data_IF_098771043160
#
_entry.id   IF_098771043160
#
_cell.length_a   1.000
_cell.length_b   1.000
_cell.length_c   1.000
_cell.angle_alpha   90.00
_cell.angle_beta   90.00
_cell.angle_gamma   90.00
#
_symmetry.space_group_name_H-M   'P 1'
#
loop_
_entity.id
_entity.type
_entity.pdbx_description
1 polymer ?
#
# COMPACT_ATOMS: atom_id res chain seq x y z
N UNK A 1 -34.61 39.37 39.66
CA UNK A 1 -34.98 37.93 39.72
C UNK A 1 -34.77 37.80 38.01
N UNK A 2 -35.35 36.25 37.94
CA UNK A 2 -35.22 36.08 36.56
C UNK A 2 -33.96 36.21 35.53
N UNK A 3 -33.08 35.06 35.65
CA UNK A 3 -33.50 33.81 34.28
C UNK A 3 -33.34 34.25 32.84
N UNK A 4 -32.11 33.60 32.12
CA UNK A 4 -32.54 32.39 31.31
C UNK A 4 -31.09 32.29 31.05
N UNK A 5 -31.18 30.58 30.61
CA UNK A 5 -29.57 30.27 30.23
C UNK A 5 -30.01 29.72 28.78
N UNK A 6 -29.03 29.61 27.97
CA UNK A 6 -29.07 29.01 26.69
C UNK A 6 -28.01 28.19 26.50
N UNK A 7 -28.20 27.21 26.65
CA UNK A 7 -27.39 26.25 25.76
C UNK A 7 -26.74 26.27 24.35
N UNK A 8 -25.51 25.72 24.22
CA UNK A 8 -24.20 25.34 23.02
C UNK A 8 -24.50 24.05 22.57
N UNK A 9 -25.24 23.50 21.68
CA UNK A 9 -25.47 22.15 21.26
C UNK A 9 -24.25 22.45 19.96
N UNK A 10 -23.43 22.18 20.01
CA UNK A 10 -22.63 21.76 19.19
C UNK A 10 -21.94 20.55 18.81
N UNK A 11 -22.99 19.69 18.40
CA UNK A 11 -23.11 17.84 18.45
C UNK A 11 -22.83 17.61 16.93
N UNK A 12 -21.54 16.89 16.93
CA UNK A 12 -21.21 16.16 15.75
C UNK A 12 -21.74 16.79 13.79
N UNK A 13 -19.95 17.00 13.45
CA UNK A 13 -20.14 16.54 12.50
C UNK A 13 -18.55 16.02 11.93
N UNK A 14 -18.66 14.46 12.96
CA UNK A 14 -17.99 13.58 12.73
C UNK A 14 -18.23 12.46 11.67
N UNK A 15 -17.90 12.48 10.37
CA UNK A 15 -18.86 11.13 9.49
C UNK A 15 -17.68 11.31 8.89
N UNK A 16 -16.32 10.59 8.77
CA UNK A 16 -15.28 10.29 7.57
C UNK A 16 -15.34 9.60 6.74
N UNK A 17 -14.22 10.00 5.64
CA UNK A 17 -13.13 9.21 4.23
C UNK A 17 -14.08 7.64 4.21
N UNK A 18 -14.27 7.42 5.06
CA UNK A 18 -14.41 5.17 5.14
C UNK A 18 -15.86 5.80 4.47
N UNK A 19 -16.91 6.60 5.13
CA UNK A 19 -18.66 6.17 4.74
C UNK A 19 -18.45 6.19 3.36
N UNK A 20 -17.84 7.26 2.78
CA UNK A 20 -18.25 7.45 0.85
C UNK A 20 -17.10 6.01 0.33
N UNK A 21 -16.52 5.62 0.55
CA UNK A 21 -15.48 4.69 -0.17
C UNK A 21 -16.66 3.56 0.57
N UNK A 22 -17.47 3.00 1.74
CA UNK A 22 -18.26 2.28 1.90
C UNK A 22 -19.27 2.12 1.33
N UNK A 23 -19.67 3.48 1.19
CA UNK A 23 -21.39 3.73 0.18
C UNK A 23 -21.16 3.34 -1.09
N UNK A 24 -19.99 2.82 -1.49
CA UNK A 24 -19.89 2.19 -3.10
C UNK A 24 -19.71 0.99 -2.73
N UNK A 25 -19.21 0.12 -1.84
CA UNK A 25 -19.41 -1.06 -1.66
C UNK A 25 -20.89 -1.55 -0.69
N UNK A 26 -21.19 -0.84 -0.24
CA UNK A 26 -22.52 -1.40 0.48
C UNK A 26 -23.69 -1.18 -0.64
N UNK A 27 -24.24 -0.62 -1.48
CA UNK A 27 -24.82 -1.06 -2.63
C UNK A 27 -24.67 -2.14 -3.30
N UNK A 28 -23.70 -3.09 -3.14
CA UNK A 28 -23.73 -4.36 -3.79
C UNK A 28 -23.92 -5.14 -3.35
N UNK A 29 -24.28 -5.36 -2.18
CA UNK A 29 -24.61 -6.86 -0.88
C UNK A 29 -26.29 -7.38 -0.98
N UNK A 30 -26.99 -6.09 -1.68
CA UNK A 30 -28.35 -6.70 -1.88
C UNK A 30 -28.60 -8.17 -3.12
N UNK A 31 -27.84 -9.28 -2.70
CA UNK A 31 -28.41 -10.30 -3.88
C UNK A 31 -27.80 -11.71 -3.10
N UNK A 32 -28.10 -12.78 -2.72
CA UNK A 32 -27.65 -14.00 -2.32
C UNK A 32 -27.98 -14.21 -1.05
N UNK A 33 -28.74 -14.58 -0.43
CA UNK A 33 -28.96 -15.82 0.35
C UNK A 33 -29.17 -17.08 -0.27
N UNK A 34 -28.36 -17.95 0.07
CA UNK A 34 -28.68 -19.45 0.37
C UNK A 34 -27.52 -19.98 0.73
N UNK A 35 -27.98 -20.86 1.59
CA UNK A 35 -27.06 -22.40 2.42
C UNK A 35 -25.90 -22.66 2.62
N UNK A 36 -25.67 -22.41 3.74
CA UNK A 36 -24.02 -23.41 4.45
C UNK A 36 -24.95 -24.70 4.80
N UNK A 37 -23.65 -25.36 3.74
CA UNK A 37 -23.82 -27.17 4.11
C UNK A 37 -22.04 -27.84 4.35
N UNK A 38 -22.06 -28.45 5.43
CA UNK A 38 -20.98 -28.62 5.87
C UNK A 38 -19.97 -29.38 4.86
N UNK A 39 -18.93 -29.30 4.42
CA UNK A 39 -18.04 -29.68 3.26
C UNK A 39 -16.62 -30.56 4.81
N UNK A 40 -16.93 -31.33 4.86
CA UNK A 40 -15.39 -32.19 5.71
C UNK A 40 -14.70 -32.32 4.39
N UNK A 41 -13.08 -31.64 4.85
CA UNK A 41 -12.30 -31.58 4.23
C UNK A 41 -11.36 -32.51 4.61
N UNK A 42 -11.76 -34.11 3.55
CA UNK A 42 -10.67 -34.93 3.29
C UNK A 42 -9.43 -34.77 3.22
N UNK A 43 -8.01 -34.84 3.76
CA UNK A 43 -7.07 -34.39 3.11
C UNK A 43 -6.93 -35.62 1.92
N UNK A 44 -5.73 -35.21 0.64
CA UNK A 44 -6.13 -36.27 -0.36
C UNK A 44 -4.61 -36.85 -0.24
N UNK A 45 -4.77 -38.34 -0.61
CA UNK A 45 -3.30 -39.10 -0.55
C UNK A 45 -2.01 -38.58 -1.40
N UNK A 46 -1.21 -38.61 -0.66
CA UNK A 46 0.06 -39.08 -1.61
C UNK A 46 0.45 -39.49 -2.96
N UNK A 47 -0.21 -39.08 -3.90
CA UNK A 47 0.07 -39.76 -5.20
C UNK A 47 1.20 -39.05 -5.42
N UNK A 48 2.18 -40.10 -6.55
CA UNK A 48 3.30 -40.23 -7.51
C UNK A 48 3.32 -38.93 -8.43
N UNK A 49 4.52 -38.39 -8.56
CA UNK A 49 4.25 -37.49 -9.59
C UNK A 49 4.03 -37.68 -11.09
N UNK A 50 2.69 -37.37 -11.51
CA UNK A 50 2.35 -37.39 -12.58
C UNK A 50 3.03 -36.45 -13.75
N UNK A 51 3.58 -37.29 -14.70
CA UNK A 51 4.46 -36.82 -15.57
C UNK A 51 3.79 -36.15 -16.74
N UNK A 52 2.83 -35.58 -16.86
CA UNK A 52 1.75 -34.57 -17.77
C UNK A 52 1.30 -33.52 -16.80
N UNK A 53 2.10 -32.73 -16.26
CA UNK A 53 2.44 -31.39 -15.83
C UNK A 53 2.60 -30.48 -16.94
N UNK A 54 1.93 -29.90 -17.76
CA UNK A 54 2.69 -29.12 -19.11
C UNK A 54 3.83 -28.04 -18.28
N UNK A 55 5.07 -27.71 -19.00
CA UNK A 55 6.12 -27.05 -18.45
C UNK A 55 5.51 -25.57 -18.16
N UNK A 56 5.21 -25.84 -16.45
CA UNK A 56 4.77 -24.83 -16.05
C UNK A 56 5.57 -23.53 -16.07
N UNK A 57 5.28 -22.33 -16.24
CA UNK A 57 6.11 -21.10 -16.93
C UNK A 57 6.30 -20.62 -15.38
N UNK A 58 8.00 -20.28 -15.20
CA UNK A 58 8.41 -19.54 -14.40
C UNK A 58 8.07 -18.26 -13.75
N UNK A 59 7.34 -17.85 -12.81
CA UNK A 59 7.67 -16.35 -12.73
C UNK A 59 8.92 -16.35 -11.49
N UNK A 60 9.72 -15.05 -11.70
CA UNK A 60 10.73 -14.31 -10.86
C UNK A 60 10.28 -13.12 -10.77
N UNK A 61 9.61 -12.60 -11.02
CA UNK A 61 9.24 -10.80 -10.42
C UNK A 61 7.45 -11.05 -10.34
N UNK A 62 7.20 -10.63 -9.67
CA UNK A 62 5.82 -9.79 -9.39
C UNK A 62 5.75 -8.29 -9.18
N UNK A 63 5.28 -7.71 -9.93
CA UNK A 63 4.79 -6.16 -10.07
C UNK A 63 3.29 -5.73 -9.74
N UNK A 64 3.11 -5.21 -8.36
CA UNK A 64 2.35 -4.71 -7.76
C UNK A 64 1.14 -3.42 -8.06
N UNK A 65 0.44 -2.84 -8.34
CA UNK A 65 0.06 -1.70 -8.58
C UNK A 65 -1.79 -1.50 -8.16
N UNK A 66 -1.20 -0.57 -7.30
CA UNK A 66 -2.69 -0.14 -6.84
C UNK A 66 -3.37 1.44 -6.88
N UNK A 67 -4.44 1.06 -7.18
CA UNK A 67 -5.45 2.23 -7.59
C UNK A 67 -4.57 3.09 -8.58
N UNK A 68 -4.41 2.68 -9.95
CA UNK A 68 -3.77 3.54 -10.95
C UNK A 68 -4.28 5.03 -11.18
N UNK A 69 -5.30 5.71 -10.49
CA UNK A 69 -6.28 6.64 -10.57
C UNK A 69 -7.01 7.23 -9.72
N UNK A 70 -7.01 6.46 -8.75
CA UNK A 70 -7.59 7.23 -7.45
C UNK A 70 -8.10 9.07 -7.29
N UNK A 71 -7.02 9.54 -7.71
CA UNK A 71 -7.65 11.03 -7.50
C UNK A 71 -8.13 11.70 -8.97
N UNK A 72 -8.13 11.19 -9.66
CA UNK A 72 -8.71 11.34 -10.94
C UNK A 72 -10.15 11.00 -10.64
N UNK A 73 -10.38 10.14 -10.54
CA UNK A 73 -11.72 9.68 -10.53
C UNK A 73 -12.42 10.22 -9.45
N UNK A 74 -12.07 10.72 -8.33
CA UNK A 74 -12.31 11.84 -7.50
C UNK A 74 -12.81 12.41 -7.11
N UNK A 75 -12.38 13.55 -8.62
CA UNK A 75 -12.23 14.78 -9.25
C UNK A 75 -13.26 14.90 -10.10
N UNK A 76 -13.15 14.01 -11.17
CA UNK A 76 -13.68 13.73 -12.72
C UNK A 76 -15.07 14.35 -12.38
N UNK A 77 -15.09 15.46 -13.40
CA UNK A 77 -16.52 16.15 -13.52
C UNK A 77 -16.61 17.54 -12.26
N UNK A 78 -15.48 17.54 -11.31
CA UNK A 78 -15.89 18.44 -10.12
C UNK A 78 -14.65 19.47 -9.77
N UNK A 79 -14.92 20.54 -10.79
CA UNK A 79 -14.41 21.91 -11.55
C UNK A 79 -13.73 22.45 -9.95
N UNK A 80 -14.57 23.10 -9.06
CA UNK A 80 -14.85 23.56 -7.56
C UNK A 80 -13.94 23.09 -6.56
N UNK A 81 -13.74 21.41 -6.83
CA UNK A 81 -12.81 20.24 -5.83
C UNK A 81 -11.46 20.42 -6.28
N UNK A 82 -11.41 20.73 -7.90
CA UNK A 82 -10.25 20.62 -8.45
C UNK A 82 -9.06 22.13 -7.91
N UNK A 83 -10.21 23.13 -7.52
CA UNK A 83 -9.18 24.59 -6.79
C UNK A 83 -9.26 24.67 -5.44
N UNK A 84 -9.81 23.56 -4.42
CA UNK A 84 -10.12 23.95 -3.06
C UNK A 84 -9.02 23.19 -2.79
N UNK A 85 -8.18 24.02 -1.42
CA UNK A 85 -7.15 23.14 -0.64
C UNK A 85 -7.72 22.00 -0.33
N UNK A 86 -7.61 20.66 -0.31
CA UNK A 86 -7.85 19.73 0.61
C UNK A 86 -6.73 18.80 1.24
N UNK A 87 -5.76 18.21 1.09
CA UNK A 87 -5.48 17.12 1.43
C UNK A 87 -3.64 17.78 1.35
N UNK A 88 -3.40 17.97 2.80
CA UNK A 88 -2.48 18.97 3.56
C UNK A 88 -2.21 20.44 2.50
N UNK A 89 -3.04 21.19 2.24
CA UNK A 89 -2.87 22.13 1.42
C UNK A 89 -2.99 22.16 0.23
N UNK A 90 -2.52 21.15 -0.16
CA UNK A 90 -2.62 20.60 -1.59
C UNK A 90 -4.35 20.45 -2.54
N UNK A 91 -4.54 20.91 -3.47
CA UNK A 91 -5.48 20.92 -4.53
C UNK A 91 -5.82 19.82 -5.24
N UNK A 92 -7.11 19.40 -5.85
CA UNK A 92 -7.38 18.39 -5.99
C UNK A 92 -6.88 17.95 -7.56
N UNK A 93 -6.56 19.49 -8.37
CA UNK A 93 -6.01 19.68 -9.33
C UNK A 93 -4.43 19.09 -9.19
N UNK A 94 -3.19 19.68 -8.13
CA UNK A 94 -2.33 19.21 -7.85
C UNK A 94 -1.87 17.74 -7.74
N UNK A 95 -2.70 17.34 -6.81
CA UNK A 95 -3.05 15.66 -6.32
C UNK A 95 -3.34 14.92 -7.87
N UNK A 96 -3.67 15.20 -8.85
CA UNK A 96 -4.16 14.43 -10.20
C UNK A 96 -3.19 15.02 -11.00
N UNK A 97 -2.05 16.03 -10.86
CA UNK A 97 -0.91 16.14 -11.55
C UNK A 97 0.08 15.61 -11.34
N UNK A 98 0.68 15.06 -9.73
CA UNK A 98 1.34 14.22 -9.29
C UNK A 98 1.32 12.97 -9.43
N UNK A 99 -0.31 12.41 -9.76
CA UNK A 99 -0.79 10.96 -9.92
C UNK A 99 -0.29 10.98 -11.37
N UNK A 100 -0.18 11.63 -12.82
CA UNK A 100 -0.37 11.56 -13.67
C UNK A 100 1.65 11.78 -13.80
N UNK A 101 2.38 12.36 -13.28
CA UNK A 101 3.56 12.95 -13.22
C UNK A 101 4.36 11.12 -13.24
N UNK A 102 3.80 10.34 -11.45
CA UNK A 102 4.16 9.49 -11.90
C UNK A 102 3.99 8.17 -12.54
N UNK A 103 2.69 8.00 -12.91
CA UNK A 103 1.87 7.04 -13.63
C UNK A 103 2.43 6.79 -14.82
N UNK A 104 2.38 8.17 -15.84
CA UNK A 104 3.14 8.26 -16.69
C UNK A 104 4.51 7.33 -17.44
N UNK A 105 5.22 6.93 -16.22
CA UNK A 105 6.30 6.04 -16.28
C UNK A 105 6.29 4.84 -16.21
N UNK A 106 4.41 4.04 -15.55
CA UNK A 106 4.40 2.76 -15.65
C UNK A 106 4.46 2.13 -16.95
N UNK A 107 3.56 2.26 -18.01
CA UNK A 107 3.96 1.96 -19.39
C UNK A 107 5.35 1.66 -19.89
N UNK A 108 5.96 2.48 -19.66
CA UNK A 108 7.48 2.41 -20.04
C UNK A 108 8.04 1.50 -19.17
N UNK A 109 7.84 0.91 -18.19
CA UNK A 109 8.35 0.07 -17.27
C UNK A 109 7.97 -0.94 -17.36
N UNK A 110 6.74 -1.27 -17.93
CA UNK A 110 6.11 -2.68 -17.86
C UNK A 110 6.46 -3.18 -19.28
N UNK A 111 7.06 -1.89 -20.42
CA UNK A 111 7.63 -2.17 -21.70
C UNK A 111 9.05 -2.90 -21.50
N UNK A 112 9.76 -3.12 -20.36
CA UNK A 112 10.84 -3.41 -19.92
C UNK A 112 10.72 -4.92 -19.23
N UNK A 113 9.59 -5.16 -19.06
CA UNK A 113 9.58 -6.71 -18.54
C UNK A 113 9.61 -7.64 -19.28
N UNK A 114 10.72 -8.42 -18.94
CA UNK A 114 11.02 -9.84 -19.33
C UNK A 114 9.96 -10.80 -19.20
N UNK A 115 10.17 -11.85 -19.41
CA UNK A 115 9.02 -12.99 -19.76
C UNK A 115 8.65 -13.65 -18.37
N UNK A 116 9.94 -13.30 -17.75
CA UNK A 116 9.41 -14.25 -15.82
C UNK A 116 8.31 -13.15 -14.94
N UNK A 117 7.96 -11.91 -15.60
CA UNK A 117 7.46 -11.13 -14.90
C UNK A 117 5.91 -10.84 -14.91
N UNK A 118 5.36 -11.03 -13.86
CA UNK A 118 3.76 -10.74 -13.87
C UNK A 118 4.04 -9.34 -13.26
N UNK A 119 2.22 -8.79 -13.58
CA UNK A 119 1.76 -7.36 -13.55
C UNK A 119 0.55 -7.78 -12.69
N UNK A 120 0.45 -7.15 -11.89
CA UNK A 120 -1.05 -7.11 -11.06
C UNK A 120 -1.90 -5.39 -10.42
N UNK A 121 -2.22 -5.31 -11.19
CA UNK A 121 -3.41 -4.13 -10.93
C UNK A 121 -4.66 -4.44 -10.18
N UNK A 122 -4.57 -3.46 -9.38
CA UNK A 122 -5.88 -4.02 -7.91
C UNK A 122 -7.22 -2.81 -8.09
N UNK A 123 -7.63 -3.45 -7.32
CA UNK A 123 -9.14 -2.23 -7.09
C UNK A 123 -10.17 -1.61 -8.50
N UNK A 124 -9.51 -2.51 -9.53
CA UNK A 124 -10.55 -2.56 -11.19
C UNK A 124 -11.08 -3.80 -11.29
N UNK A 125 -11.79 -3.47 -12.46
CA UNK A 125 -12.48 -4.88 -13.30
C UNK A 125 -12.08 -4.64 -14.71
N UNK A 126 -11.80 -5.64 -15.34
CA UNK A 126 -11.73 -5.10 -16.89
C UNK A 126 -12.58 -4.36 -17.77
N UNK A 127 -13.94 -4.24 -16.83
CA UNK A 127 -14.98 -3.31 -17.48
C UNK A 127 -14.35 -1.73 -16.83
N UNK A 128 -13.92 -1.56 -15.65
CA UNK A 128 -13.26 -0.47 -15.41
C UNK A 128 -12.81 0.39 -16.25
N UNK A 129 -11.20 -0.58 -16.71
CA UNK A 129 -10.59 -0.29 -17.21
C UNK A 129 -10.58 -0.05 -19.03
N UNK A 130 -11.91 -0.66 -19.57
CA UNK A 130 -12.20 -0.54 -20.79
C UNK A 130 -13.61 0.49 -20.79
N UNK A 131 -13.84 1.61 -19.78
CA UNK A 131 -14.18 2.35 -19.27
C UNK A 131 -13.61 3.72 -19.28
N UNK A 132 -12.44 3.59 -19.20
CA UNK A 132 -12.27 4.92 -18.52
C UNK A 132 -11.34 5.30 -20.03
N UNK A 133 -11.07 6.99 -20.20
CA UNK A 133 -9.96 7.41 -20.78
C UNK A 133 -8.54 6.37 -21.14
N UNK A 134 -8.33 6.02 -22.39
CA UNK A 134 -7.44 5.16 -22.65
C UNK A 134 -5.97 6.06 -22.35
N UNK A 135 -6.50 7.05 -22.34
CA UNK A 135 -5.21 8.03 -22.02
C UNK A 135 -4.27 8.37 -20.29
N UNK A 136 -5.73 7.94 -19.31
CA UNK A 136 -5.75 7.93 -18.18
C UNK A 136 -4.58 7.13 -17.64
N UNK A 137 -4.36 7.26 -16.02
CA UNK A 137 -3.33 6.25 -15.55
C UNK A 137 -3.38 4.35 -15.75
N UNK A 138 -4.55 4.23 -15.54
CA UNK A 138 -5.36 2.75 -15.58
C UNK A 138 -5.07 2.47 -16.63
N UNK A 139 -5.87 3.14 -17.61
CA UNK A 139 -5.92 2.82 -19.09
C UNK A 139 -4.71 2.31 -19.84
N UNK A 140 -3.84 3.33 -19.98
CA UNK A 140 -2.12 3.52 -20.14
C UNK A 140 -1.40 2.28 -19.72
N UNK A 141 -1.71 1.92 -18.03
CA UNK A 141 -1.17 0.72 -17.40
C UNK A 141 -1.59 -0.81 -18.20
N UNK A 142 -2.75 -0.64 -17.95
CA UNK A 142 -3.72 -1.78 -18.59
C UNK A 142 -3.55 -2.18 -19.93
N UNK A 143 -3.57 -1.09 -20.89
CA UNK A 143 -2.64 -1.63 -22.45
C UNK A 143 -1.31 -1.95 -22.08
N UNK A 144 -0.23 -1.05 -21.77
CA UNK A 144 0.93 -1.54 -22.29
C UNK A 144 0.98 -3.51 -21.29
N UNK A 145 0.26 -3.61 -19.99
CA UNK A 145 0.27 -4.88 -19.51
C UNK A 145 -0.40 -5.55 -20.81
N UNK A 146 -1.47 -5.75 -21.42
CA UNK A 146 -1.84 -6.46 -22.31
C UNK A 146 -0.72 -6.86 -23.29
N UNK A 147 -0.20 -5.52 -23.99
CA UNK A 147 0.82 -5.38 -25.14
C UNK A 147 2.21 -6.28 -24.76
N UNK A 148 2.67 -6.17 -23.48
CA UNK A 148 3.81 -6.18 -23.28
C UNK A 148 4.18 -8.38 -22.61
N UNK A 149 3.05 -8.10 -21.45
CA UNK A 149 2.91 -9.37 -20.56
C UNK A 149 1.86 -10.51 -21.01
N UNK A 150 0.87 -9.76 -21.92
CA UNK A 150 -0.38 -10.86 -22.05
C UNK A 150 -0.95 -11.54 -21.15
N UNK A 151 -1.04 -12.86 -20.85
CA UNK A 151 -2.02 -13.32 -19.75
C UNK A 151 -1.44 -13.32 -18.63
N UNK A 152 -0.01 -12.97 -18.62
CA UNK A 152 0.59 -12.55 -17.03
C UNK A 152 0.49 -10.62 -16.58
N UNK A 153 -0.63 -10.15 -17.10
CA UNK A 153 -1.33 -8.85 -16.79
C UNK A 153 -2.35 -9.24 -15.96
N UNK A 154 -2.53 -9.41 -14.70
CA UNK A 154 -4.29 -9.31 -13.90
C UNK A 154 -4.48 -8.55 -13.65
N UNK A 155 -5.82 -7.96 -13.56
CA UNK A 155 -6.37 -6.64 -12.96
C UNK A 155 -8.03 -7.35 -12.05
N UNK A 156 -7.66 -7.17 -11.06
CA UNK A 156 -9.07 -7.38 -9.53
C UNK A 156 -9.49 -6.35 -8.87
N UNK A 157 -10.45 -6.61 -8.98
CA UNK A 157 -11.55 -5.75 -7.73
C UNK A 157 -12.12 -6.63 -6.71
N UNK A 158 -11.52 -6.48 -5.59
CA UNK A 158 -11.95 -7.15 -4.47
C UNK A 158 -11.27 -5.93 -2.98
N UNK A 159 -11.07 -6.71 -1.95
CA UNK A 159 -10.83 -6.09 -1.04
C UNK A 159 -9.54 -6.43 -0.37
N UNK A 160 -8.47 -5.68 0.25
CA UNK A 160 -7.35 -5.68 0.45
C UNK A 160 -7.10 -6.92 1.64
N UNK A 161 -5.99 -7.66 1.35
CA UNK A 161 -5.91 -9.50 2.54
C UNK A 161 -5.03 -10.13 1.88
N UNK A 162 -5.20 -11.37 2.32
CA UNK A 162 -4.93 -12.66 2.17
C UNK A 162 -5.82 -13.04 1.30
N UNK A 163 -6.78 -12.78 1.26
CA UNK A 163 -8.09 -13.43 0.47
C UNK A 163 -7.72 -12.88 -0.52
N UNK A 164 -7.75 -12.02 -1.09
CA UNK A 164 -7.48 -11.52 -2.25
C UNK A 164 -5.82 -12.01 -2.77
N UNK A 165 -4.89 -12.20 -2.50
CA UNK A 165 -3.63 -12.31 -2.46
C UNK A 165 -3.68 -14.08 -3.38
N UNK A 166 -4.64 -14.98 -2.25
CA UNK A 166 -5.25 -16.30 -2.93
C UNK A 166 -5.95 -16.00 -4.23
N UNK A 167 -6.85 -15.25 -4.14
CA UNK A 167 -7.25 -15.06 -5.89
C UNK A 167 -6.34 -14.74 -6.82
N UNK A 168 -5.15 -13.93 -6.88
CA UNK A 168 -4.09 -13.97 -7.72
C UNK A 168 -3.24 -14.73 -7.63
N UNK A 169 -2.99 -15.89 -6.80
CA UNK A 169 -2.58 -16.79 -6.55
C UNK A 169 -3.18 -18.05 -8.11
N UNK A 170 -4.39 -18.36 -7.38
CA UNK A 170 -5.21 -18.98 -7.88
C UNK A 170 -5.32 -18.87 -9.99
N UNK A 171 -5.37 -17.50 -10.27
CA UNK A 171 -5.41 -17.05 -11.51
C UNK A 171 -4.23 -17.13 -12.00
N UNK A 172 -2.57 -16.81 -11.25
CA UNK A 172 -1.93 -17.00 -12.17
C UNK A 172 -1.59 -18.26 -12.14
N UNK A 173 -2.03 -19.75 -11.47
CA UNK A 173 -1.69 -21.17 -11.59
C UNK A 173 -3.07 -21.40 -12.68
N UNK A 174 -3.92 -21.26 -12.90
CA UNK A 174 -5.18 -21.50 -13.81
C UNK A 174 -4.49 -20.74 -15.09
N UNK A 175 -3.95 -20.32 -15.11
CA UNK A 175 -3.09 -19.83 -16.08
C UNK A 175 -1.36 -20.35 -16.88
N UNK A 176 -1.39 -21.73 -15.73
CA UNK A 176 0.22 -22.45 -15.99
C UNK A 176 0.99 -21.52 -15.57
N UNK A 177 0.72 -20.87 -14.56
CA UNK A 177 2.20 -20.06 -13.96
C UNK A 177 2.54 -20.87 -12.78
N UNK A 178 4.11 -21.06 -12.59
CA UNK A 178 4.63 -21.35 -11.04
C UNK A 178 6.12 -20.36 -10.61
N UNK A 179 5.60 -20.60 -9.25
CA UNK A 179 6.65 -19.54 -8.47
C UNK A 179 7.28 -20.09 -7.35
N UNK A 180 8.64 -20.19 -7.05
CA UNK A 180 8.97 -20.14 -5.69
C UNK A 180 8.86 -18.95 -4.67
N UNK A 181 8.35 -19.30 -3.69
CA UNK A 181 8.32 -18.15 -3.02
C UNK A 181 9.29 -17.45 -2.42
N UNK A 182 10.69 -18.52 -2.16
CA UNK A 182 11.63 -17.81 -1.77
C UNK A 182 12.58 -17.45 -2.67
N UNK A 183 12.50 -16.96 -4.02
CA UNK A 183 13.01 -16.25 -4.72
C UNK A 183 12.40 -15.33 -5.91
N UNK A 184 10.95 -15.34 -5.97
CA UNK A 184 10.02 -14.36 -6.23
C UNK A 184 10.59 -12.85 -5.86
N UNK A 185 10.55 -12.09 -6.91
CA UNK A 185 10.98 -10.61 -6.47
C UNK A 185 9.95 -9.99 -6.35
N UNK A 186 9.20 -9.29 -5.71
CA UNK A 186 8.32 -8.39 -5.74
C UNK A 186 8.19 -6.81 -5.34
N UNK A 187 7.77 -5.66 -6.70
CA UNK A 187 7.42 -4.57 -6.19
C UNK A 187 6.28 -3.70 -6.36
N UNK A 188 5.94 -2.96 -5.36
CA UNK A 188 4.44 -2.77 -5.31
C UNK A 188 5.01 -0.97 -5.96
N UNK A 189 4.12 -0.63 -6.89
CA UNK A 189 3.64 1.06 -7.04
C UNK A 189 2.43 1.39 -7.50
N UNK A 190 2.23 2.58 -7.68
CA UNK A 190 0.81 3.15 -7.29
C UNK A 190 0.25 4.60 -5.96
N UNK A 191 -0.84 4.30 -5.84
CA UNK A 191 -1.30 5.02 -5.11
C UNK A 191 -1.42 5.01 -3.69
N UNK A 192 -1.06 5.78 -2.40
CA UNK A 192 -1.04 5.80 -0.89
C UNK A 192 0.12 4.89 -0.24
N UNK A 193 1.17 5.23 -1.14
CA UNK A 193 2.52 4.87 -0.39
C UNK A 193 2.48 4.63 0.98
N UNK A 194 1.78 5.15 1.99
CA UNK A 194 1.67 5.06 3.11
C UNK A 194 0.51 4.14 3.67
N UNK A 195 -0.70 4.11 3.29
CA UNK A 195 -1.96 3.20 3.04
C UNK A 195 -2.66 1.96 2.20
N UNK A 196 -3.05 2.45 1.19
CA UNK A 196 -3.61 1.46 0.73
C UNK A 196 -2.30 0.58 -0.16
N UNK A 197 -1.21 0.59 -0.90
CA UNK A 197 -0.47 0.33 -1.26
C UNK A 197 0.26 -0.65 -0.52
N UNK A 198 0.57 -0.12 0.57
CA UNK A 198 1.25 -1.27 1.42
C UNK A 198 0.17 -2.13 1.95
N UNK A 199 -0.65 -2.18 2.22
CA UNK A 199 -1.57 -2.88 2.63
C UNK A 199 -2.12 -4.33 1.64
N UNK A 200 -2.71 -3.68 0.81
CA UNK A 200 -2.56 -4.86 -0.76
C UNK A 200 -1.46 -5.55 -1.12
N UNK A 201 -0.39 -4.89 -1.28
CA UNK A 201 0.84 -5.61 -1.54
C UNK A 201 1.30 -6.32 -0.77
N UNK A 202 0.98 -6.25 1.02
CA UNK A 202 1.60 -6.99 1.93
C UNK A 202 0.67 -8.61 2.04
N UNK A 203 -0.87 -8.15 1.87
CA UNK A 203 -1.80 -9.30 1.53
C UNK A 203 -1.46 -10.28 0.86
N UNK A 204 -0.99 -9.60 -0.49
CA UNK A 204 -0.75 -10.50 -1.74
C UNK A 204 0.72 -11.20 -1.33
N UNK A 205 1.46 -10.72 -1.04
CA UNK A 205 2.52 -11.20 -0.30
C UNK A 205 2.53 -12.20 1.12
N UNK A 206 1.80 -12.26 1.68
CA UNK A 206 1.59 -13.02 2.56
C UNK A 206 0.86 -14.47 1.99
N UNK A 207 -0.27 -14.48 0.89
CA UNK A 207 -0.64 -15.59 0.58
C UNK A 207 0.04 -16.09 -0.30
N UNK A 208 1.18 -15.74 -0.98
CA UNK A 208 2.05 -16.59 -1.85
C UNK A 208 3.16 -16.96 -0.97
N UNK A 209 3.00 -16.51 0.21
CA UNK A 209 4.52 -17.15 1.21
C UNK A 209 5.70 -16.12 1.19
N UNK A 210 5.98 -15.10 0.43
CA UNK A 210 6.92 -14.42 0.28
C UNK A 210 7.54 -13.68 1.65
N UNK A 211 8.80 -14.35 2.29
CA UNK A 211 9.34 -13.96 3.30
C UNK A 211 9.93 -12.35 3.31
N UNK A 212 10.27 -12.02 2.14
CA UNK A 212 10.95 -10.76 2.67
C UNK A 212 9.86 -9.83 1.79
N UNK A 213 8.55 -9.86 1.85
CA UNK A 213 7.33 -9.27 1.33
C UNK A 213 7.37 -8.58 -0.04
N UNK A 214 7.10 -7.53 -0.28
CA UNK A 214 6.45 -6.73 -1.61
C UNK A 214 6.73 -5.19 -1.32
N UNK A 215 8.25 -5.35 -1.09
CA UNK A 215 8.35 -3.39 -0.91
C UNK A 215 7.73 -2.73 -2.24
N UNK A 216 7.89 -1.34 -1.47
CA UNK A 216 7.19 -0.25 -2.43
C UNK A 216 7.91 0.38 -3.43
N UNK A 217 8.61 0.60 -4.76
CA UNK A 217 9.11 1.21 -5.17
C UNK A 217 8.59 2.98 -5.21
N UNK A 218 9.62 3.53 -4.36
CA UNK A 218 8.98 5.05 -3.98
C UNK A 218 8.88 5.95 -5.36
N UNK A 219 9.64 5.77 -6.13
CA UNK A 219 9.39 6.42 -7.69
C UNK A 219 8.32 6.22 -8.16
N UNK A 220 7.73 4.76 -8.20
CA UNK A 220 6.73 4.44 -8.95
C UNK A 220 5.32 4.58 -8.03
N UNK A 221 5.19 4.93 -7.22
CA UNK A 221 4.30 5.33 -6.02
C UNK A 221 4.00 7.20 -5.90
N UNK A 222 2.96 7.21 -5.54
CA UNK A 222 2.47 8.54 -4.91
C UNK A 222 2.16 8.61 -3.64
N UNK A 223 3.05 9.15 -2.78
CA UNK A 223 2.76 9.84 -1.31
C UNK A 223 1.46 10.37 -0.99
N UNK A 224 0.92 9.66 0.23
CA UNK A 224 -0.32 10.53 1.17
C UNK A 224 0.26 12.00 1.66
N UNK A 225 1.74 11.62 2.25
CA UNK A 225 1.93 12.67 3.00
C UNK A 225 2.31 13.63 2.64
N UNK A 226 1.63 15.06 2.77
CA UNK A 226 2.32 16.44 1.72
C UNK A 226 4.00 16.90 1.99
N UNK A 227 4.50 16.47 2.89
CA UNK A 227 5.88 16.30 3.10
C UNK A 227 6.74 15.35 2.35
N UNK A 228 5.74 14.69 1.96
CA UNK A 228 6.98 13.13 1.46
C UNK A 228 6.58 13.70 -0.32
N UNK A 229 5.15 14.30 -0.59
CA UNK A 229 4.74 14.75 -1.52
C UNK A 229 5.65 15.29 -2.62
N UNK A 230 6.49 16.40 -1.80
CA UNK A 230 7.36 17.71 -1.52
C UNK A 230 8.75 17.34 -1.39
N UNK A 231 9.15 16.53 -0.87
CA UNK A 231 10.27 15.98 -0.18
C UNK A 231 10.80 15.20 -1.60
N UNK A 232 12.26 14.79 -0.82
CA UNK A 232 13.21 13.83 -2.14
C UNK A 232 13.26 12.19 -1.53
N UNK A 233 13.21 11.62 -2.10
CA UNK A 233 14.00 10.22 -2.08
C UNK A 233 15.07 10.05 -1.62
N UNK A 234 15.74 9.23 -0.34
CA UNK A 234 16.85 9.19 -0.45
C UNK A 234 17.18 7.73 -0.14
N UNK A 235 16.81 6.66 0.12
CA UNK A 235 16.77 5.24 0.02
C UNK A 235 15.87 4.37 1.01
N UNK A 236 15.98 3.04 0.65
CA UNK A 236 15.15 2.09 0.95
C UNK A 236 16.44 1.05 1.81
N UNK A 237 15.55 0.57 2.87
CA UNK A 237 16.52 -0.36 3.60
C UNK A 237 15.55 -1.38 4.03
N UNK A 238 15.84 -2.80 3.93
CA UNK A 238 15.79 -3.52 4.61
C UNK A 238 15.91 -3.85 6.05
N UNK A 239 14.92 -4.09 7.17
CA UNK A 239 15.68 -4.05 8.52
C UNK A 239 16.13 -5.65 8.75
N UNK A 240 17.14 -6.02 8.96
CA UNK A 240 18.08 -7.19 9.13
C UNK A 240 17.17 -8.36 8.49
N UNK A 241 16.91 -9.70 8.90
CA UNK A 241 16.28 -10.39 7.90
C UNK A 241 14.59 -10.61 8.31
N UNK A 242 14.20 -9.59 8.39
CA UNK A 242 13.07 -9.37 8.71
C UNK A 242 12.10 -9.12 7.27
N UNK A 243 10.85 -8.93 7.22
CA UNK A 243 10.12 -8.28 6.14
C UNK A 243 9.86 -6.81 6.39
N UNK A 244 10.16 -6.03 7.18
CA UNK A 244 10.03 -4.56 7.43
C UNK A 244 11.27 -3.88 6.72
N UNK A 245 10.41 -2.90 5.61
CA UNK A 245 11.88 -2.23 5.09
C UNK A 245 11.46 -0.17 6.01
N UNK A 246 12.51 0.40 5.93
CA UNK A 246 12.59 1.77 5.67
C UNK A 246 13.04 2.36 5.02
N UNK A 247 12.29 3.31 5.01
CA UNK A 247 11.98 4.05 3.83
C UNK A 247 12.50 5.73 4.20
N UNK A 248 13.81 5.85 3.58
CA UNK A 248 14.35 7.23 3.71
C UNK A 248 14.05 8.75 3.47
N UNK A 249 13.50 9.85 3.81
CA UNK A 249 13.06 10.98 2.68
C UNK A 249 14.05 12.01 3.25
N UNK A 250 14.19 13.06 2.65
CA UNK A 250 14.19 14.59 2.62
C UNK A 250 13.20 15.62 2.95
N UNK A 251 12.83 16.06 3.58
CA UNK A 251 11.85 17.26 3.30
C UNK A 251 12.07 18.27 2.28
N UNK A 252 11.44 18.90 1.62
CA UNK A 252 11.94 19.97 0.78
C UNK A 252 12.69 20.78 1.29
N UNK A 253 12.98 21.03 2.83
CA UNK A 253 14.13 22.15 3.14
C UNK A 253 15.19 21.20 3.74
N UNK A 254 14.77 19.74 3.00
CA UNK A 254 16.57 18.72 3.44
C UNK A 254 16.23 18.69 4.91
N UNK A 255 15.29 18.64 5.70
CA UNK A 255 15.34 17.94 6.45
C UNK A 255 15.14 16.26 6.79
N UNK A 256 16.06 15.46 7.22
CA UNK A 256 15.57 13.76 7.21
C UNK A 256 14.35 13.38 8.06
N UNK A 257 13.54 12.57 7.35
CA UNK A 257 12.49 11.47 7.92
C UNK A 257 12.57 10.84 7.14
N UNK A 258 12.12 9.53 7.90
CA UNK A 258 11.71 8.33 8.11
C UNK A 258 10.57 7.33 8.12
N UNK A 259 10.13 5.99 7.32
CA UNK A 259 9.04 5.77 7.73
C UNK A 259 9.25 3.98 7.32
N UNK A 260 8.61 2.98 8.19
CA UNK A 260 8.50 1.75 8.34
C UNK A 260 7.82 0.62 8.29
N UNK A 261 7.57 0.32 6.98
CA UNK A 261 6.22 -0.41 6.21
C UNK A 261 6.72 -1.74 6.63
N UNK A 262 5.59 -3.29 6.67
CA UNK A 262 5.77 -4.35 6.64
C UNK A 262 5.41 -4.26 5.06
N UNK A 263 6.38 -5.85 4.92
CA UNK A 263 6.63 -5.96 3.59
C UNK A 263 5.57 -7.33 3.13
N UNK A 264 5.31 -7.76 4.17
CA UNK A 264 3.91 -8.90 4.58
C UNK A 264 3.36 -8.45 5.76
N UNK A 265 2.02 -8.71 5.32
CA UNK A 265 0.95 -8.40 5.95
C UNK A 265 -0.48 -9.39 6.03
N UNK A 266 -0.70 -9.69 7.28
CA UNK A 266 -1.29 -10.89 7.50
C UNK A 266 -2.85 -10.42 8.18
N UNK A 267 -4.24 -11.41 8.15
CA UNK A 267 -5.33 -11.19 8.49
C UNK A 267 -5.36 -10.64 10.08
N UNK A 268 -4.48 -11.46 10.57
CA UNK A 268 -4.55 -11.78 11.83
C UNK A 268 -3.07 -11.58 12.74
N UNK A 269 -2.29 -10.36 12.25
CA UNK A 269 -0.78 -10.52 12.52
C UNK A 269 -1.04 -9.35 14.23
N UNK A 270 -0.46 -9.61 15.07
CA UNK A 270 0.18 -8.60 16.01
C UNK A 270 0.74 -7.61 15.78
N UNK A 271 0.16 -6.29 16.59
CA UNK A 271 0.85 -5.34 16.05
C UNK A 271 2.22 -5.19 16.68
N UNK A 272 2.92 -4.66 15.44
CA UNK A 272 4.41 -4.89 15.42
C UNK A 272 4.82 -3.21 15.45
N UNK A 273 6.35 -2.97 15.95
CA UNK A 273 6.68 -1.68 16.45
C UNK A 273 8.02 -2.08 16.00
N UNK A 274 9.40 -1.23 15.37
CA UNK A 274 10.14 -0.86 14.88
C UNK A 274 10.93 0.11 16.28
N UNK A 275 11.33 -0.90 17.19
CA UNK A 275 12.26 -0.32 18.29
C UNK A 275 13.72 0.36 17.52
N UNK A 276 13.62 1.92 18.61
CA UNK A 276 14.17 2.18 17.92
C UNK A 276 15.50 2.77 19.25
N UNK A 277 16.79 2.43 19.10
CA UNK A 277 17.67 3.69 20.34
C UNK A 277 18.36 4.76 19.80
N UNK A 278 17.38 5.29 19.87
CA UNK A 278 17.71 7.45 19.64
C UNK A 278 17.32 7.85 20.91
N UNK A 279 18.00 9.22 21.31
CA UNK A 279 17.41 10.49 21.61
C UNK A 279 16.46 10.66 21.87
N UNK A 280 15.03 10.53 22.40
CA UNK A 280 13.68 11.36 22.67
C UNK A 280 13.87 13.04 22.49
N UNK A 281 15.31 13.90 22.42
CA UNK A 281 15.01 15.22 21.93
C UNK A 281 15.40 15.41 20.89
N UNK A 282 15.85 14.15 20.19
CA UNK A 282 16.87 14.50 18.94
C UNK A 282 15.90 13.58 17.65
N UNK A 283 14.32 13.48 17.70
CA UNK A 283 13.86 13.03 17.28
C UNK A 283 12.08 13.73 17.61
N UNK A 284 11.02 13.59 16.40
CA UNK A 284 9.81 14.16 16.64
C UNK A 284 9.18 13.18 15.82
N UNK A 285 8.01 12.72 15.91
CA UNK A 285 6.69 11.80 15.27
C UNK A 285 5.46 12.55 14.51
N UNK A 286 4.69 12.61 13.50
CA UNK A 286 3.99 12.47 12.79
C UNK A 286 3.07 11.94 12.48
N UNK A 287 2.21 11.88 12.28
CA UNK A 287 1.29 11.25 11.23
C UNK A 287 1.46 11.51 9.54
N UNK A 288 0.87 10.50 8.66
CA UNK A 288 0.59 11.05 7.43
C UNK A 288 0.19 12.46 7.13
N UNK A 289 -0.86 13.14 7.95
CA UNK A 289 -1.29 14.28 7.77
C UNK A 289 -0.34 15.72 8.77
N UNK A 290 0.57 15.36 8.96
CA UNK A 290 2.08 16.34 9.91
C UNK A 290 1.17 16.75 10.52
N UNK A 291 -0.12 15.70 11.76
CA UNK A 291 -0.41 15.90 13.35
C UNK A 291 0.67 14.94 14.02
N UNK A 292 1.11 15.89 15.02
CA UNK A 292 2.38 15.27 15.82
C UNK A 292 1.81 14.28 16.38
N UNK A 293 2.29 13.51 16.52
CA UNK A 293 2.60 12.05 17.77
C UNK A 293 2.93 11.54 18.60
N UNK A 294 2.29 11.64 19.75
CA UNK A 294 3.69 10.88 20.85
C UNK A 294 4.08 9.48 21.26
N UNK A 295 4.88 8.99 21.04
CA UNK A 295 5.59 8.14 21.49
C UNK A 295 6.27 8.23 23.15
N UNK A 296 5.67 7.44 24.13
CA UNK A 296 6.43 7.03 25.39
C UNK A 296 7.70 6.60 25.32
N UNK A 297 8.57 7.06 25.73
CA UNK A 297 10.19 6.43 25.76
C UNK A 297 10.15 5.32 27.04
N UNK A 298 10.68 4.37 26.84
CA UNK A 298 11.15 3.18 27.60
C UNK A 298 12.52 3.52 28.05
N UNK A 299 12.75 4.70 28.84
CA UNK A 299 14.37 4.81 28.34
C UNK A 299 15.31 5.37 26.91
N UNK A 300 16.00 4.98 26.38
CA UNK A 300 16.13 5.23 25.47
C UNK A 300 15.90 4.61 24.28
N UNK A 301 14.65 3.98 24.80
CA UNK A 301 14.28 3.07 23.59
C UNK A 301 12.69 3.78 22.93
N UNK A 302 12.49 3.53 21.78
CA UNK A 302 11.39 4.57 21.17
C UNK A 302 10.25 3.22 20.51
N UNK A 303 9.29 2.80 20.48
CA UNK A 303 8.27 1.56 19.59
C UNK A 303 7.70 2.92 18.95
N UNK A 304 7.82 2.75 17.30
CA UNK A 304 7.46 2.93 16.66
C UNK A 304 6.16 2.22 16.08
N UNK A 305 5.48 2.49 16.14
CA UNK A 305 4.14 1.43 15.54
C UNK A 305 4.01 1.07 14.15
N UNK A 306 4.35 -0.39 13.61
CA UNK A 306 4.02 -0.05 12.18
C UNK A 306 2.90 -0.34 11.59
N UNK A 307 2.32 0.36 10.64
CA UNK A 307 1.23 0.22 9.61
C UNK A 307 0.41 -1.14 9.05
N UNK A 308 0.52 -1.92 9.83
CA UNK A 308 -0.08 -3.31 9.94
C UNK A 308 -1.57 -3.62 9.10
N UNK A 309 -2.37 -2.59 9.45
CA UNK A 309 -3.80 -2.80 9.01
C UNK A 309 -4.33 -2.25 8.10
N UNK A 310 -3.74 -0.75 7.28
CA UNK A 310 -3.64 0.23 6.85
C UNK A 310 -5.28 1.51 7.76
N UNK A 311 -5.23 0.59 9.09
CA UNK A 311 -5.72 1.67 9.77
C UNK A 311 -5.40 2.16 11.11
N UNK A 312 -4.43 1.30 11.10
CA UNK A 312 -3.69 2.63 12.31
C UNK A 312 -3.09 3.73 11.30
N UNK A 313 -2.72 5.12 11.76
CA UNK A 313 -1.98 5.98 11.04
C UNK A 313 -0.33 5.96 10.92
N UNK A 314 0.45 5.85 9.43
CA UNK A 314 1.05 5.75 9.62
C UNK A 314 2.35 6.73 10.00
N UNK A 315 3.21 6.21 10.58
CA UNK A 315 4.01 7.15 11.68
C UNK A 315 5.30 7.43 11.05
N UNK A 316 5.64 9.05 10.89
CA UNK A 316 6.86 9.17 10.14
C UNK A 316 7.83 9.57 11.73
N UNK A 317 9.39 9.18 11.57
CA UNK A 317 10.22 9.66 12.13
C UNK A 317 10.67 10.92 11.66
N UNK A 318 11.07 12.21 12.13
CA UNK A 318 11.52 13.52 11.85
C UNK A 318 13.13 13.28 12.92
N UNK A 319 13.90 13.41 11.64
CA UNK A 319 15.49 14.19 12.71
C UNK A 319 15.23 15.64 13.49
N UNK A 320 15.76 16.07 14.47
CA UNK A 320 15.62 17.13 15.30
C UNK A 320 17.09 17.62 15.76
N UNK A 321 17.71 18.11 14.83
CA UNK A 321 19.35 18.60 15.00
C UNK A 321 20.11 17.05 15.02
N UNK A 322 19.85 15.63 14.40
CA UNK A 322 20.70 14.66 14.10
C UNK A 322 21.07 15.21 12.48
N UNK A 323 22.47 15.20 12.23
CA UNK A 323 22.73 14.87 11.07
C UNK A 323 22.23 13.30 10.24
N UNK A 324 22.32 13.41 8.70
CA UNK A 324 21.27 12.64 8.03
C UNK A 324 22.03 11.01 7.85
N UNK A 325 23.40 11.05 8.12
CA UNK A 325 24.24 9.77 7.80
C UNK A 325 23.67 9.22 9.14
N UNK A 326 24.19 9.96 10.99
CA UNK A 326 23.57 9.59 12.21
C UNK A 326 22.15 9.29 12.22
N UNK A 327 21.62 9.90 11.44
CA UNK A 327 19.84 9.88 11.79
C UNK A 327 19.49 8.28 11.01
N UNK A 328 20.23 7.83 9.82
CA UNK A 328 19.96 6.77 9.25
C UNK A 328 20.78 5.62 9.59
N UNK A 329 21.72 6.16 9.87
CA UNK A 329 22.42 4.51 11.23
C UNK A 329 21.89 4.49 11.78
N UNK A 330 20.90 5.28 12.61
CA UNK A 330 19.91 4.99 13.89
C UNK A 330 18.81 4.24 13.53
N UNK A 331 18.17 4.57 12.48
CA UNK A 331 16.98 3.93 11.97
C UNK A 331 17.31 2.96 11.54
N UNK A 332 18.34 2.64 10.98
CA UNK A 332 18.71 1.06 10.15
C UNK A 332 18.74 0.19 11.02
N UNK A 333 19.47 0.46 11.98
CA UNK A 333 20.07 -0.11 13.19
C UNK A 333 18.22 -0.75 13.96
N UNK A 334 17.19 -0.29 13.63
CA UNK A 334 15.97 -0.60 14.29
C UNK A 334 15.78 -2.08 14.38
N UNK A 335 15.30 -2.62 15.61
CA UNK A 335 14.68 -4.01 15.93
C UNK A 335 13.05 -4.00 15.44
N UNK A 336 12.74 -4.94 15.21
CA UNK A 336 11.31 -5.28 14.91
C UNK A 336 11.29 -6.30 15.92
N UNK A 337 10.17 -5.52 16.69
CA UNK A 337 9.46 -6.57 18.20
C UNK A 337 7.69 -6.31 17.99
N UNK A 338 7.09 -7.35 18.74
CA UNK A 338 5.49 -8.04 18.29
C UNK A 338 5.09 -7.13 20.19
N UNK A 339 3.91 -6.78 20.18
CA UNK A 339 3.38 -6.68 21.30
C UNK A 339 3.16 -7.82 21.90
N UNK A 340 3.31 -8.07 23.49
CA UNK A 340 3.41 -8.80 24.17
C UNK A 340 1.66 -9.19 24.32
#
# INVERSE_FOLDING_TARGET
MTSSAQHNHCGVARRTFLQRVAASAVAMLASRGQSLADVQVTAPPAGQPSANQPDRRLLKRLVFVSHPYAWETQFIGQTEALAQPRWGGFTGGELVEMERRVSRRWPEEVSQCGPETALVINGFSPDHAARIKADGPLGTIWEAGRKHLGDRCLITADSPGEAYGRKIVEQLRERGYAFDPGTLVGEGWGQSFEGCLPRWAGGVAAAIGMTGGIPMRYEMTFPDAPFAMTGRFVDRLRIGQTDVYLYLLASREGRPLGIFFPGVIRDSEPQRFAQLCLDPEKVEFTTKRAEPYAIQPQGKRLAVPLNIDGRGDPIYVWSKGLAADAFQKALAAAEIIEAA
#
